data_IF_348903431461
#
_entry.id   IF_348903431461
#
_cell.length_a   1.000
_cell.length_b   1.000
_cell.length_c   1.000
_cell.angle_alpha   90.00
_cell.angle_beta   90.00
_cell.angle_gamma   90.00
#
_symmetry.space_group_name_H-M   'P 1'
#
loop_
_entity.id
_entity.type
_entity.pdbx_description
1 polymer ?
#
# COMPACT_ATOMS: atom_id res chain seq x y z
N UNK A 1 -24.03 3.96 5.75
CA UNK A 1 -22.96 3.19 5.62
C UNK A 1 -21.65 3.42 6.08
N UNK A 2 -21.34 2.63 7.07
CA UNK A 2 -20.13 3.34 7.64
C UNK A 2 -19.01 3.07 7.04
N UNK A 3 -18.09 4.04 6.62
CA UNK A 3 -16.64 4.03 5.81
C UNK A 3 -15.92 2.67 6.63
N UNK A 4 -14.97 2.02 5.38
CA UNK A 4 -14.54 1.38 6.38
C UNK A 4 -12.96 1.86 6.91
N UNK A 5 -13.04 0.92 8.01
CA UNK A 5 -11.83 1.68 9.27
C UNK A 5 -10.66 1.69 8.45
N UNK A 6 -9.70 3.14 8.62
CA UNK A 6 -8.65 3.26 8.02
C UNK A 6 -8.08 2.25 8.13
N UNK A 7 -7.47 1.32 9.62
CA UNK A 7 -7.12 -0.18 8.93
C UNK A 7 -7.51 -1.38 8.09
N UNK A 8 -8.14 -1.01 8.09
CA UNK A 8 -9.18 -2.02 6.88
C UNK A 8 -8.30 -2.10 5.87
N UNK A 9 -8.59 -0.18 5.13
CA UNK A 9 -8.30 0.28 4.09
C UNK A 9 -6.33 0.07 4.21
N UNK A 10 -5.59 0.11 4.68
CA UNK A 10 -4.64 0.16 5.18
C UNK A 10 -4.12 -1.54 4.58
N UNK A 11 -4.95 -2.61 5.32
CA UNK A 11 -4.78 -3.81 5.25
C UNK A 11 -4.77 -4.29 3.20
N UNK A 12 -6.01 -3.77 2.86
CA UNK A 12 -6.43 -3.75 1.35
C UNK A 12 -4.92 -3.44 0.90
N UNK A 13 -4.27 -2.10 1.03
CA UNK A 13 -3.17 -1.08 0.41
C UNK A 13 -2.18 -2.47 0.52
N UNK A 14 -1.93 -2.85 2.12
CA UNK A 14 -0.91 -4.27 2.02
C UNK A 14 -0.38 -4.86 1.35
N UNK A 15 -2.21 -5.88 0.81
CA UNK A 15 -2.03 -6.92 0.31
C UNK A 15 -1.91 -6.70 -1.29
N UNK A 16 -2.17 -5.38 -1.60
CA UNK A 16 -2.05 -5.16 -2.72
C UNK A 16 -0.47 -5.00 -3.16
N UNK A 17 0.20 -4.35 -1.79
CA UNK A 17 1.64 -3.98 -2.06
C UNK A 17 2.73 -5.22 -2.64
N UNK A 18 1.78 -6.58 -1.73
CA UNK A 18 2.69 -7.17 -1.61
C UNK A 18 2.20 -8.05 -3.50
N UNK A 19 1.19 -8.12 -4.34
CA UNK A 19 1.24 -8.57 -5.24
C UNK A 19 1.55 -7.85 -5.98
N UNK A 20 1.97 -6.62 -6.22
CA UNK A 20 2.64 -5.84 -7.17
C UNK A 20 3.94 -6.48 -7.05
N UNK A 21 4.87 -6.29 -5.69
CA UNK A 21 5.95 -6.84 -5.10
C UNK A 21 6.13 -8.03 -5.70
N UNK A 22 4.97 -8.64 -5.91
CA UNK A 22 5.55 -10.22 -6.90
C UNK A 22 5.44 -10.00 -8.20
N UNK A 23 4.72 -9.71 -8.88
CA UNK A 23 5.28 -8.89 -10.24
C UNK A 23 6.27 -8.11 -10.16
N UNK A 24 6.77 -7.41 -9.48
CA UNK A 24 7.52 -7.29 -9.72
C UNK A 24 9.40 -8.47 -9.80
N UNK A 25 8.97 -8.86 -9.11
CA UNK A 25 10.03 -10.00 -8.89
C UNK A 25 9.78 -11.17 -10.37
N UNK A 26 8.75 -11.30 -10.65
CA UNK A 26 8.63 -12.33 -12.25
C UNK A 26 9.07 -11.00 -13.13
N UNK A 27 8.86 -9.80 -13.60
CA UNK A 27 9.41 -8.62 -14.91
C UNK A 27 11.16 -8.11 -14.41
N UNK A 28 11.48 -8.35 -13.42
CA UNK A 28 13.50 -8.52 -12.52
C UNK A 28 13.77 -9.74 -13.48
N UNK A 29 13.19 -11.18 -12.97
CA UNK A 29 13.70 -12.16 -13.79
C UNK A 29 13.65 -12.42 -14.94
N UNK A 30 12.91 -11.61 -15.99
CA UNK A 30 12.99 -11.50 -17.45
C UNK A 30 14.02 -10.96 -17.75
N UNK A 31 14.09 -9.48 -17.35
CA UNK A 31 15.56 -8.57 -17.55
C UNK A 31 14.73 -7.64 -18.18
N UNK A 32 13.32 -7.28 -17.67
CA UNK A 32 12.35 -6.38 -18.28
C UNK A 32 12.80 -4.77 -17.08
N UNK A 33 13.88 -4.36 -17.59
CA UNK A 33 13.92 -3.04 -16.90
C UNK A 33 13.20 -2.12 -16.68
N UNK A 34 12.71 -1.57 -17.92
CA UNK A 34 11.69 -0.51 -18.10
C UNK A 34 10.40 -0.91 -17.50
N UNK A 35 9.41 -1.57 -17.35
CA UNK A 35 8.20 -2.78 -16.57
C UNK A 35 8.36 -2.62 -15.41
N UNK A 36 10.10 -3.18 -14.87
CA UNK A 36 10.26 -2.74 -13.41
C UNK A 36 10.38 -1.74 -12.97
N UNK A 37 10.83 -0.73 -13.51
CA UNK A 37 10.37 0.97 -13.04
C UNK A 37 9.64 1.05 -12.83
N UNK A 38 8.47 0.86 -14.12
CA UNK A 38 7.32 1.29 -13.52
C UNK A 38 6.18 0.72 -12.53
N UNK A 39 6.89 -0.66 -11.85
CA UNK A 39 6.07 -1.01 -11.05
C UNK A 39 7.02 -0.39 -9.76
N UNK A 40 8.14 -0.44 -9.53
CA UNK A 40 8.45 0.54 -8.28
C UNK A 40 7.90 1.69 -8.44
N UNK A 41 7.29 2.57 -9.09
CA UNK A 41 7.01 3.84 -9.39
C UNK A 41 5.23 3.23 -8.34
N UNK A 42 4.62 1.97 -8.79
CA UNK A 42 3.52 2.05 -8.35
C UNK A 42 3.42 1.78 -6.74
N UNK A 43 4.34 0.44 -6.56
CA UNK A 43 5.20 0.41 -5.28
C UNK A 43 5.15 1.65 -3.76
N UNK A 44 5.88 2.51 -4.72
CA UNK A 44 5.97 3.48 -4.05
C UNK A 44 5.01 4.38 -3.48
N UNK A 45 4.09 4.72 -4.43
CA UNK A 45 2.47 5.29 -4.31
C UNK A 45 1.98 4.28 -3.72
N UNK A 46 1.72 2.97 -3.51
CA UNK A 46 0.81 2.38 -2.75
C UNK A 46 1.21 2.40 -0.89
N UNK A 47 2.83 2.43 -0.96
CA UNK A 47 3.75 2.52 0.14
C UNK A 47 2.92 3.66 0.75
N UNK A 48 3.05 5.20 0.14
CA UNK A 48 2.80 6.37 0.33
C UNK A 48 0.97 5.91 1.24
N UNK A 49 0.15 5.50 0.14
CA UNK A 49 -1.02 5.50 0.97
C UNK A 49 -1.38 4.46 1.90
N UNK A 50 -0.50 3.47 1.89
CA UNK A 50 -0.48 3.08 3.52
C UNK A 50 -0.21 3.80 4.40
N UNK A 51 0.74 4.30 4.34
CA UNK A 51 1.60 5.62 5.51
C UNK A 51 0.64 6.19 5.76
N UNK A 52 -0.36 7.07 5.07
CA UNK A 52 -1.90 7.98 5.42
C UNK A 52 -2.55 7.52 5.72
N UNK A 53 -2.86 6.47 5.56
CA UNK A 53 -3.75 5.08 6.15
C UNK A 53 -3.69 5.15 7.32
N UNK A 54 -2.53 4.77 7.77
CA UNK A 54 -1.98 4.21 9.71
C UNK A 54 -1.73 5.54 9.68
N UNK A 55 -1.69 6.80 9.66
CA UNK A 55 -1.41 7.97 10.19
C UNK A 55 -2.99 8.08 10.58
N UNK A 56 -3.84 7.99 9.67
CA UNK A 56 -5.21 8.13 9.69
C UNK A 56 -6.24 7.41 10.74
N UNK A 57 -5.84 5.90 10.86
CA UNK A 57 -6.09 5.16 11.72
C UNK A 57 -5.55 5.42 13.57
N UNK A 58 -4.31 5.83 13.69
CA UNK A 58 -3.47 6.52 14.98
C UNK A 58 -4.69 7.79 15.55
N UNK A 59 -4.70 9.03 14.31
CA UNK A 59 -5.47 9.94 14.59
C UNK A 59 -6.90 9.61 15.22
N UNK A 60 -7.21 8.89 14.22
CA UNK A 60 -8.88 8.04 15.02
C UNK A 60 -9.33 7.57 16.14
N UNK A 61 -7.79 7.02 16.59
CA UNK A 61 -7.39 6.02 17.97
C UNK A 61 -7.84 6.91 19.15
N UNK A 62 -6.32 7.57 18.90
CA UNK A 62 -6.53 9.26 19.44
C UNK A 62 -7.79 9.94 19.73
N UNK A 63 -8.10 10.09 19.31
CA UNK A 63 -9.50 10.81 19.41
C UNK A 63 -10.19 9.83 20.10
N UNK A 64 -10.80 8.92 19.80
CA UNK A 64 -12.02 8.26 20.47
C UNK A 64 -11.38 7.52 21.45
N UNK A 65 -10.40 7.88 22.55
CA UNK A 65 -9.64 7.94 23.66
C UNK A 65 -9.63 9.01 24.56
N UNK A 66 -10.34 10.15 24.32
CA UNK A 66 -10.83 11.78 24.94
C UNK A 66 -12.20 11.43 24.68
#
# INVERSE_FOLDING_TARGET
MTEPDSLQRAEELLSRLEETRAELGKVSAEGNADAAIGILAELAEIARQVEMELERAKREADAGES
#
